data_IF_118877946583
#
_entry.id   IF_118877946583
#
_cell.length_a   1.000
_cell.length_b   1.000
_cell.length_c   1.000
_cell.angle_alpha   90.00
_cell.angle_beta   90.00
_cell.angle_gamma   90.00
#
_symmetry.space_group_name_H-M   'P 1'
#
loop_
_entity.id
_entity.type
_entity.pdbx_description
1 polymer ?
#
# COMPACT_ATOMS: atom_id res chain seq x y z
N UNK A 1 -36.14 -10.42 18.18
CA UNK A 1 -35.25 -11.61 17.64
C UNK A 1 -34.55 -10.89 16.69
N UNK A 2 -33.80 -9.99 16.21
CA UNK A 2 -33.16 -9.09 15.40
C UNK A 2 -31.75 -8.33 15.62
N UNK A 3 -31.69 -8.70 16.53
CA UNK A 3 -30.44 -7.86 17.41
C UNK A 3 -29.12 -9.05 17.02
N UNK A 4 -29.40 -10.26 17.75
CA UNK A 4 -28.44 -10.96 17.78
C UNK A 4 -27.97 -11.46 16.62
N UNK A 5 -28.64 -11.59 15.60
CA UNK A 5 -28.02 -12.52 13.76
C UNK A 5 -26.69 -11.02 13.44
N UNK A 6 -27.36 -9.53 13.34
CA UNK A 6 -26.27 -8.89 12.95
C UNK A 6 -25.16 -9.06 13.82
N UNK A 7 -24.93 -8.99 15.16
CA UNK A 7 -23.72 -8.84 16.01
C UNK A 7 -22.99 -10.73 15.28
N UNK A 8 -23.42 -11.69 15.33
CA UNK A 8 -23.05 -12.74 14.76
C UNK A 8 -22.00 -12.20 13.63
N UNK A 9 -23.11 -12.07 12.30
CA UNK A 9 -22.11 -11.69 11.38
C UNK A 9 -21.81 -10.05 11.31
N UNK A 10 -21.29 -9.16 11.82
CA UNK A 10 -20.16 -8.53 12.11
C UNK A 10 -19.12 -9.66 12.73
N UNK A 11 -18.92 -10.07 13.56
CA UNK A 11 -18.31 -10.84 14.18
C UNK A 11 -17.16 -11.59 13.41
N UNK A 12 -18.14 -12.26 12.03
CA UNK A 12 -17.47 -13.46 11.01
C UNK A 12 -16.90 -12.41 9.78
N UNK A 13 -17.45 -11.14 9.86
CA UNK A 13 -16.79 -10.47 8.67
C UNK A 13 -15.71 -10.27 9.04
N UNK A 14 -15.49 -9.56 10.54
CA UNK A 14 -14.46 -9.04 10.80
C UNK A 14 -13.41 -10.51 11.32
N UNK A 15 -13.88 -11.62 11.30
CA UNK A 15 -12.92 -12.70 11.52
C UNK A 15 -12.46 -13.13 10.24
N UNK A 16 -13.41 -13.11 9.13
CA UNK A 16 -12.41 -13.37 7.76
C UNK A 16 -11.42 -12.54 7.78
N UNK A 17 -12.02 -10.71 7.72
CA UNK A 17 -10.48 -9.62 7.65
C UNK A 17 -9.44 -10.23 8.49
N UNK A 18 -9.63 -10.46 9.33
CA UNK A 18 -8.52 -11.07 10.70
C UNK A 18 -8.00 -11.89 10.22
N UNK A 19 -8.65 -12.87 9.89
CA UNK A 19 -8.28 -14.61 9.11
C UNK A 19 -7.50 -13.90 7.66
N UNK A 20 -7.24 -13.14 6.70
CA UNK A 20 -6.58 -12.99 5.57
C UNK A 20 -5.76 -11.93 6.08
N UNK A 21 -5.38 -11.10 6.86
CA UNK A 21 -4.57 -10.24 7.71
C UNK A 21 -3.64 -10.89 7.72
N UNK A 22 -4.01 -12.11 8.90
CA UNK A 22 -3.20 -13.31 9.46
C UNK A 22 -2.66 -14.22 8.90
N UNK A 23 -3.07 -14.52 8.00
CA UNK A 23 -2.85 -15.72 6.89
C UNK A 23 -1.30 -14.77 6.01
N UNK A 24 -1.80 -14.04 6.05
CA UNK A 24 -0.93 -12.94 4.93
C UNK A 24 0.26 -12.74 5.78
N UNK A 25 -0.02 -12.35 7.11
CA UNK A 25 1.24 -12.05 7.77
C UNK A 25 2.03 -13.54 8.21
N UNK A 26 1.88 -14.48 8.12
CA UNK A 26 2.47 -15.75 8.72
C UNK A 26 3.35 -15.79 7.40
N UNK A 27 2.44 -15.37 5.55
CA UNK A 27 4.08 -15.52 4.78
C UNK A 27 5.15 -14.75 4.69
N UNK A 28 4.56 -13.50 5.48
CA UNK A 28 5.94 -12.43 5.38
C UNK A 28 6.46 -12.65 6.64
N UNK A 29 6.01 -13.45 7.95
CA UNK A 29 7.42 -13.74 9.08
C UNK A 29 8.16 -15.28 8.87
N UNK A 30 7.39 -16.35 8.10
CA UNK A 30 8.18 -17.07 8.01
C UNK A 30 9.25 -16.83 6.52
N UNK A 31 9.12 -15.56 5.93
CA UNK A 31 10.58 -15.11 5.61
C UNK A 31 11.86 -14.37 6.40
N UNK A 32 10.97 -13.84 7.51
CA UNK A 32 12.10 -13.38 8.36
C UNK A 32 13.04 -14.21 9.06
N UNK A 33 13.15 -15.53 9.38
CA UNK A 33 13.56 -16.95 10.24
C UNK A 33 14.80 -17.14 9.36
N UNK A 34 14.65 -16.58 8.40
CA UNK A 34 16.31 -16.97 7.68
C UNK A 34 17.26 -16.49 7.60
N UNK A 35 18.13 -16.01 8.69
CA UNK A 35 19.53 -15.52 9.60
C UNK A 35 20.00 -14.11 8.61
N UNK A 36 20.36 -13.49 9.96
CA UNK A 36 21.08 -11.99 10.59
C UNK A 36 23.14 -12.46 9.67
N UNK A 37 23.09 -11.57 8.74
CA UNK A 37 24.56 -11.02 8.53
C UNK A 37 24.51 -10.08 7.16
N UNK A 38 24.85 -8.64 7.66
CA UNK A 38 25.02 -7.89 5.89
C UNK A 38 26.57 -7.97 5.57
N UNK A 39 26.62 -8.39 3.91
CA UNK A 39 27.86 -8.17 3.31
C UNK A 39 27.17 -8.09 2.06
N UNK A 40 27.87 -6.83 1.33
CA UNK A 40 27.39 -6.64 0.15
C UNK A 40 28.49 -7.38 -0.73
N UNK A 41 27.40 -7.86 -1.68
CA UNK A 41 27.83 -8.12 -3.58
C UNK A 41 27.05 -8.92 -4.16
N UNK A 42 26.72 -7.95 -5.20
CA UNK A 42 26.37 -8.47 -6.16
C UNK A 42 26.54 -9.49 -6.81
N UNK A 43 25.67 -10.96 -6.79
CA UNK A 43 26.13 -11.65 -7.18
C UNK A 43 24.89 -12.48 -8.43
N UNK A 44 25.08 -11.94 -9.42
CA UNK A 44 25.10 -12.43 -10.80
C UNK A 44 25.52 -13.81 -10.66
N UNK A 45 24.39 -14.62 -11.21
CA UNK A 45 24.87 -16.17 -11.42
C UNK A 45 23.90 -16.25 -13.08
N UNK A 46 25.12 -17.14 -13.83
CA UNK A 46 24.82 -17.15 -15.31
C UNK A 46 24.33 -18.55 -15.09
N UNK A 47 23.39 -19.02 -16.49
CA UNK A 47 22.53 -19.86 -17.34
C UNK A 47 22.54 -21.39 -16.78
N UNK A 48 21.06 -21.74 -16.88
CA UNK A 48 21.12 -23.13 -17.28
C UNK A 48 19.89 -23.07 -18.35
N UNK A 49 20.23 -24.02 -19.54
CA UNK A 49 19.04 -24.11 -20.49
C UNK A 49 18.40 -25.19 -20.05
N UNK A 50 16.54 -25.28 -20.14
CA UNK A 50 16.04 -26.30 -20.20
C UNK A 50 14.82 -25.85 -21.50
N UNK A 51 14.63 -26.85 -22.02
CA UNK A 51 13.75 -26.84 -23.32
C UNK A 51 12.42 -26.99 -22.64
N UNK A 52 11.29 -26.55 -23.46
CA UNK A 52 10.27 -25.73 -23.21
C UNK A 52 9.07 -27.33 -23.25
N UNK A 53 8.41 -26.89 -21.91
CA UNK A 53 6.80 -28.07 -21.31
C UNK A 53 5.95 -26.95 -21.00
N UNK A 54 5.21 -27.51 -21.49
CA UNK A 54 3.50 -26.91 -21.11
C UNK A 54 3.53 -26.81 -19.32
N UNK A 55 3.47 -25.02 -19.08
CA UNK A 55 3.28 -24.91 -17.59
C UNK A 55 1.72 -24.49 -17.58
N UNK A 56 0.48 -24.68 -16.85
CA UNK A 56 -0.77 -24.28 -17.06
C UNK A 56 -0.39 -22.61 -16.58
N UNK A 57 -1.37 -21.68 -17.77
CA UNK A 57 -1.47 -20.51 -17.50
C UNK A 57 -1.77 -19.84 -16.44
N UNK A 58 -1.05 -18.56 -16.61
CA UNK A 58 -1.52 -17.31 -15.43
C UNK A 58 -2.22 -17.20 -14.46
N UNK A 59 -1.41 -17.79 -12.82
CA UNK A 59 -2.33 -17.44 -11.55
C UNK A 59 -2.24 -16.04 -11.68
N UNK A 60 -3.97 -15.37 -12.06
CA UNK A 60 -4.31 -14.37 -11.68
C UNK A 60 -4.67 -13.62 -10.31
N UNK A 61 -3.99 -13.17 -9.40
CA UNK A 61 -4.13 -12.37 -8.24
C UNK A 61 -5.45 -12.16 -8.33
N UNK A 62 -6.56 -12.69 -7.66
CA UNK A 62 -7.61 -12.23 -7.16
C UNK A 62 -7.68 -10.92 -6.60
N UNK A 63 -7.64 -9.73 -6.51
CA UNK A 63 -7.92 -8.77 -5.22
C UNK A 63 -9.05 -8.84 -4.63
N UNK A 64 -8.59 -9.00 -3.46
CA UNK A 64 -9.77 -9.11 -2.18
C UNK A 64 -10.43 -7.76 -1.95
N UNK A 65 -11.53 -7.90 -2.12
CA UNK A 65 -12.73 -7.01 -1.66
C UNK A 65 -12.97 -6.72 -0.20
N UNK A 66 -11.99 -5.78 0.42
CA UNK A 66 -12.54 -5.50 1.86
C UNK A 66 -14.02 -4.37 1.91
N UNK A 67 -15.05 -4.72 2.51
CA UNK A 67 -16.02 -4.33 2.68
C UNK A 67 -16.29 -3.56 4.20
N UNK A 68 -16.38 -2.60 4.39
CA UNK A 68 -16.35 -1.54 5.48
C UNK A 68 -17.72 -1.61 5.79
N UNK A 69 -18.31 -1.44 6.57
CA UNK A 69 -20.14 -1.65 7.18
C UNK A 69 -20.84 -0.35 7.17
N UNK A 70 -19.96 0.58 6.26
CA UNK A 70 -21.06 1.45 6.24
C UNK A 70 -21.14 1.45 4.74
N UNK A 71 -21.48 0.43 3.94
CA UNK A 71 -22.15 0.30 2.89
C UNK A 71 -21.00 1.15 1.28
N UNK A 72 -20.04 1.48 1.66
CA UNK A 72 -19.31 1.87 0.67
C UNK A 72 -18.00 1.20 0.71
N UNK A 73 -17.99 0.06 -0.76
CA UNK A 73 -16.96 -0.99 -1.05
C UNK A 73 -15.94 -0.46 -1.25
N UNK A 74 -15.08 -0.08 -0.63
CA UNK A 74 -13.76 -0.26 -1.19
C UNK A 74 -12.41 -1.07 -1.79
N UNK A 75 -11.54 -0.76 -2.33
CA UNK A 75 -10.76 -1.68 -3.16
C UNK A 75 -9.37 -1.56 -2.67
N UNK A 76 -8.64 -2.23 -3.22
CA UNK A 76 -6.92 -2.26 -2.39
C UNK A 76 -6.13 -3.58 -3.02
N UNK A 77 -5.07 -3.40 -3.50
CA UNK A 77 -4.17 -4.61 -3.18
C UNK A 77 -3.33 -4.15 -2.14
N UNK A 78 -3.62 -5.17 -1.01
CA UNK A 78 -3.07 -4.65 0.31
C UNK A 78 -1.84 -5.64 0.68
N UNK A 79 -0.95 -4.49 0.60
CA UNK A 79 -0.25 -5.30 1.79
C UNK A 79 -0.28 -4.17 2.88
N UNK A 80 -0.08 -5.18 3.93
CA UNK A 80 -0.12 -4.00 5.27
C UNK A 80 1.24 -3.67 5.71
N UNK A 81 1.54 -2.98 6.51
CA UNK A 81 2.48 -2.82 6.92
C UNK A 81 2.25 -2.99 8.76
N UNK A 82 3.14 -3.47 9.67
CA UNK A 82 2.63 -3.23 10.67
C UNK A 82 4.15 -2.97 11.73
N UNK A 83 3.49 -2.10 12.96
CA UNK A 83 4.50 -1.13 14.19
C UNK A 83 3.58 -1.82 14.81
N UNK A 84 4.45 -2.32 16.06
CA UNK A 84 4.10 -2.93 17.84
C UNK A 84 2.32 -3.17 17.50
N UNK A 85 1.70 -2.08 17.67
CA UNK A 85 0.53 -2.87 17.73
C UNK A 85 -0.85 -2.46 16.64
N UNK A 86 -0.20 -1.71 15.28
CA UNK A 86 -0.88 -0.91 14.75
C UNK A 86 -0.68 -1.97 12.81
N UNK A 87 -1.71 -2.18 12.58
CA UNK A 87 -1.51 -2.61 11.28
C UNK A 87 -1.88 -1.72 10.26
N UNK A 88 -1.29 -1.15 9.40
CA UNK A 88 -1.75 -0.09 8.52
C UNK A 88 -1.93 -0.42 6.99
N UNK A 89 -2.92 0.11 5.99
CA UNK A 89 -3.09 -0.58 5.17
C UNK A 89 -3.55 1.18 3.91
N UNK A 90 -3.27 1.06 2.78
CA UNK A 90 -3.49 2.01 2.10
C UNK A 90 -5.05 1.81 1.17
N UNK A 91 -6.08 2.33 1.20
CA UNK A 91 -7.74 1.70 0.29
C UNK A 91 -8.07 3.16 -0.43
N UNK A 92 -8.68 2.54 -1.22
CA UNK A 92 -9.71 3.76 -2.14
C UNK A 92 -10.88 3.30 -2.29
N UNK A 93 -11.67 4.38 -2.48
CA UNK A 93 -13.42 4.25 -2.77
C UNK A 93 -13.13 3.71 -4.63
N UNK A 94 -14.31 2.21 -5.01
CA UNK A 94 -14.02 1.98 -6.09
C UNK A 94 -14.32 2.73 -7.24
N UNK A 95 -14.90 4.04 -7.25
CA UNK A 95 -14.33 5.18 -8.28
C UNK A 95 -13.42 5.87 -8.35
N UNK A 96 -12.04 5.56 -7.75
CA UNK A 96 -10.90 6.06 -7.32
C UNK A 96 -11.22 7.46 -6.73
N UNK A 97 -12.15 8.40 -6.47
CA UNK A 97 -12.41 9.53 -5.86
C UNK A 97 -12.19 9.80 -4.47
N UNK A 98 -11.71 9.12 -3.77
CA UNK A 98 -10.91 9.35 -2.26
C UNK A 98 -10.22 8.02 -2.45
N UNK A 99 -9.14 8.71 -1.42
CA UNK A 99 -8.18 7.62 -1.07
C UNK A 99 -7.91 7.82 0.76
N UNK A 100 -7.28 6.48 0.92
CA UNK A 100 -7.91 6.55 2.18
C UNK A 100 -6.59 5.86 3.17
N UNK A 101 -5.70 6.01 4.02
CA UNK A 101 -5.09 5.22 5.32
C UNK A 101 -5.86 4.67 6.06
N UNK A 102 -6.05 3.58 6.96
CA UNK A 102 -6.83 2.98 7.42
C UNK A 102 -5.52 2.22 8.03
N UNK A 103 -5.72 2.47 10.05
CA UNK A 103 -5.37 1.23 11.32
C UNK A 103 -5.83 0.82 11.28
N UNK A 104 -5.50 -0.83 11.70
CA UNK A 104 -6.19 -1.48 12.52
C UNK A 104 -5.69 -2.14 13.80
N UNK A 105 -6.03 -2.55 14.96
CA UNK A 105 -5.30 -2.75 15.84
C UNK A 105 -4.71 -4.24 16.22
N UNK A 106 -3.87 -4.42 15.62
CA UNK A 106 -3.30 -6.31 15.48
C UNK A 106 -3.96 -7.04 16.37
N UNK A 107 -4.30 -6.85 18.06
CA UNK A 107 -4.89 -7.83 18.74
C UNK A 107 -6.59 -7.36 18.83
N UNK A 108 -7.03 -6.61 18.92
CA UNK A 108 -8.33 -6.86 18.82
C UNK A 108 -9.54 -6.60 17.61
N UNK A 109 -8.68 -6.27 16.35
CA UNK A 109 -9.04 -6.27 14.73
C UNK A 109 -9.71 -5.03 14.88
N UNK A 110 -10.31 -4.06 15.74
CA UNK A 110 -11.05 -2.58 15.63
C UNK A 110 -10.07 -1.58 14.60
N UNK A 111 -10.83 -0.69 14.19
CA UNK A 111 -9.97 0.36 13.80
C UNK A 111 -9.96 1.20 14.51
N UNK A 112 -8.59 1.63 14.17
CA UNK A 112 -7.82 2.72 14.91
C UNK A 112 -8.24 4.22 14.31
N UNK A 113 -7.99 3.98 12.94
CA UNK A 113 -7.55 5.07 11.97
C UNK A 113 -8.40 5.09 11.09
N UNK A 114 -9.58 5.94 10.32
CA UNK A 114 -9.85 6.12 8.92
C UNK A 114 -9.89 7.36 8.72
N UNK A 115 -8.66 7.57 7.93
CA UNK A 115 -8.20 8.52 7.40
C UNK A 115 -8.73 8.64 5.88
N UNK A 116 -9.58 9.67 5.60
CA UNK A 116 -9.58 9.86 4.65
C UNK A 116 -8.00 11.35 3.48
N UNK A 117 -7.00 10.24 2.91
CA UNK A 117 -6.11 11.58 2.55
C UNK A 117 -6.02 12.30 1.72
N UNK A 118 -6.82 12.19 0.40
CA UNK A 118 -6.92 12.65 -0.56
C UNK A 118 -8.35 12.50 -1.43
N UNK A 119 -8.95 13.61 -1.49
CA UNK A 119 -9.95 13.69 -3.02
C UNK A 119 -9.37 13.76 -4.32
N UNK A 120 -9.94 12.81 -5.34
CA UNK A 120 -9.36 12.83 -6.73
C UNK A 120 -10.51 13.46 -7.35
N UNK A 121 -10.44 14.67 -8.24
CA UNK A 121 -11.35 14.94 -9.06
C UNK A 121 -11.64 13.84 -10.26
N UNK A 122 -10.74 13.61 -10.74
CA UNK A 122 -10.38 12.74 -11.71
C UNK A 122 -9.89 11.56 -11.86
N UNK A 123 -10.07 10.27 -11.44
CA UNK A 123 -9.00 9.51 -11.49
C UNK A 123 -9.09 8.54 -12.75
N UNK A 124 -7.47 8.44 -13.02
CA UNK A 124 -7.49 7.77 -14.18
C UNK A 124 -7.56 6.21 -13.99
N UNK A 125 -8.45 5.89 -14.86
CA UNK A 125 -9.17 4.46 -14.96
C UNK A 125 -8.70 3.15 -16.33
N UNK A 126 -7.95 3.72 -17.25
CA UNK A 126 -7.46 3.12 -18.15
C UNK A 126 -6.56 1.78 -17.47
N UNK A 127 -7.25 0.27 -18.16
CA UNK A 127 -6.11 -1.04 -17.06
C UNK A 127 -6.54 -0.78 -16.07
N UNK A 128 -7.80 -0.91 -15.53
CA UNK A 128 -8.57 -0.88 -14.12
C UNK A 128 -8.54 -2.71 -13.37
N UNK A 129 -8.33 -3.38 -14.36
CA UNK A 129 -8.05 -4.90 -14.13
C UNK A 129 -6.58 -5.03 -14.19
N UNK A 130 -5.59 -4.29 -14.01
CA UNK A 130 -4.28 -4.67 -13.77
C UNK A 130 -3.86 -4.28 -11.91
N UNK A 131 -4.71 -3.45 -11.55
CA UNK A 131 -4.17 -2.76 -10.22
C UNK A 131 -5.16 -2.09 -10.01
N UNK A 132 -5.20 -1.50 -8.62
CA UNK A 132 -6.37 -0.52 -7.54
C UNK A 132 -5.58 1.07 -7.26
N UNK A 133 -6.22 1.72 -7.05
CA UNK A 133 -6.19 3.29 -6.94
C UNK A 133 -5.03 3.36 -5.76
N UNK A 134 -5.37 2.49 -4.57
CA UNK A 134 -4.41 2.22 -3.90
C UNK A 134 -3.07 1.07 -3.14
N UNK A 135 -2.92 0.93 -4.67
CA UNK A 135 -1.71 -0.09 -5.08
C UNK A 135 -0.76 0.12 -4.28
N UNK A 136 -0.02 1.02 -4.31
CA UNK A 136 1.59 1.11 -3.36
C UNK A 136 1.19 1.04 -2.13
N UNK A 137 2.42 0.29 -1.04
CA UNK A 137 2.79 -0.13 0.16
C UNK A 137 2.84 1.26 1.02
N UNK A 138 2.42 1.69 1.86
CA UNK A 138 2.84 2.75 2.99
C UNK A 138 4.12 1.74 3.62
N UNK A 139 4.88 3.25 3.68
CA UNK A 139 6.08 2.38 4.68
C UNK A 139 5.82 3.18 6.03
N UNK A 140 6.26 2.49 7.38
CA UNK A 140 5.97 2.96 8.56
C UNK A 140 7.24 3.22 9.21
N UNK A 141 7.22 4.09 10.30
CA UNK A 141 8.37 4.11 11.08
C UNK A 141 7.83 4.71 12.59
N UNK A 142 8.56 4.53 13.56
CA UNK A 142 8.42 5.52 15.14
C UNK A 142 7.56 6.59 14.61
N UNK A 143 6.29 6.58 14.95
CA UNK A 143 5.72 8.19 14.90
C UNK A 143 4.71 8.22 13.72
N UNK A 144 5.21 7.81 12.69
CA UNK A 144 4.95 8.45 11.25
C UNK A 144 4.68 6.88 9.83
N UNK A 145 3.49 7.52 9.33
CA UNK A 145 3.24 6.64 8.30
C UNK A 145 3.59 7.48 6.99
N UNK A 146 3.82 7.03 6.05
CA UNK A 146 4.39 7.82 4.00
C UNK A 146 3.26 6.80 3.74
N UNK A 147 2.19 7.41 2.80
CA UNK A 147 1.50 6.78 2.01
C UNK A 147 1.67 7.62 0.73
N UNK A 148 1.38 6.94 -0.52
CA UNK A 148 2.10 6.65 -1.98
C UNK A 148 0.58 6.58 -2.50
N UNK A 149 0.09 7.81 -3.38
CA UNK A 149 -1.05 7.35 -3.92
C UNK A 149 -0.59 8.00 -5.67
N UNK A 150 0.62 7.52 -6.20
CA UNK A 150 1.50 8.58 -7.35
C UNK A 150 1.23 10.17 -7.64
N UNK A 151 0.61 10.24 -8.96
CA UNK A 151 0.46 11.77 -9.18
C UNK A 151 -0.92 12.12 -8.38
N UNK A 152 -1.78 11.35 -7.58
CA UNK A 152 -2.98 11.68 -6.57
C UNK A 152 -2.38 12.65 -5.23
N UNK A 153 -1.32 12.15 -5.04
CA UNK A 153 -0.18 12.48 -3.64
C UNK A 153 0.42 11.73 -2.98
N UNK A 154 1.40 12.23 -2.29
CA UNK A 154 2.23 11.70 -1.64
C UNK A 154 1.96 12.42 -0.14
N UNK A 155 2.00 11.52 1.44
CA UNK A 155 1.45 12.17 2.51
C UNK A 155 2.03 11.35 3.78
N UNK A 156 2.58 12.16 4.40
CA UNK A 156 3.09 11.79 5.93
C UNK A 156 1.99 12.25 6.95
N UNK A 157 1.90 11.06 7.67
CA UNK A 157 0.45 10.87 8.60
C UNK A 157 1.25 10.60 10.26
N UNK A 158 1.11 11.66 11.20
CA UNK A 158 0.80 11.27 12.55
C UNK A 158 1.03 9.78 13.27
N UNK A 159 1.23 8.64 13.50
CA UNK A 159 0.25 7.40 13.45
C UNK A 159 -0.23 7.42 14.75
N UNK A 160 0.06 7.96 15.94
CA UNK A 160 -0.96 8.18 17.04
C UNK A 160 -2.45 9.00 16.80
N UNK A 161 -2.35 9.95 16.30
CA UNK A 161 -3.27 11.08 16.12
C UNK A 161 -4.24 10.82 14.79
N UNK A 162 -3.25 10.09 13.40
CA UNK A 162 -3.96 10.23 12.26
C UNK A 162 -3.76 11.53 11.60
N UNK A 163 -3.65 12.69 12.23
CA UNK A 163 -3.31 13.87 11.32
C UNK A 163 -2.09 13.95 10.63
N UNK A 164 -2.45 14.59 9.10
CA UNK A 164 -1.57 14.88 8.19
C UNK A 164 -0.55 16.06 8.81
N UNK A 165 0.87 15.34 8.45
CA UNK A 165 1.68 16.32 9.04
C UNK A 165 2.21 17.18 7.70
N UNK A 166 2.06 16.53 6.90
CA UNK A 166 2.82 17.13 5.33
C UNK A 166 1.67 16.38 4.20
N UNK A 167 1.82 17.11 3.22
CA UNK A 167 1.17 16.10 1.83
C UNK A 167 1.93 16.94 0.38
N UNK A 168 1.70 16.37 -0.43
CA UNK A 168 2.53 16.50 -2.09
C UNK A 168 1.63 16.21 -2.80
N UNK A 169 1.28 17.37 -3.77
CA UNK A 169 0.42 16.70 -4.63
C UNK A 169 1.04 17.49 -6.39
N UNK A 170 2.14 17.73 -5.99
CA UNK A 170 2.88 18.54 -7.81
C UNK A 170 3.81 17.92 -8.20
N UNK A 171 3.71 16.88 -7.79
CA UNK A 171 4.43 15.14 -8.45
C UNK A 171 3.25 14.77 -9.18
N UNK A 172 3.46 15.04 -10.56
CA UNK A 172 2.53 14.27 -11.77
C UNK A 172 2.99 13.72 -12.87
N UNK A 173 2.65 12.65 -12.97
CA UNK A 173 2.86 11.67 -14.52
C UNK A 173 1.54 10.86 -14.67
N UNK A 174 1.80 10.64 -16.15
CA UNK A 174 0.44 9.68 -16.91
C UNK A 174 0.66 8.13 -16.17
N UNK A 175 0.24 7.89 -15.44
CA UNK A 175 -0.15 6.41 -14.62
C UNK A 175 -1.44 6.16 -15.21
N UNK A 176 -0.99 5.70 -16.72
CA UNK A 176 -2.13 4.69 -17.71
C UNK A 176 -2.40 3.96 -16.71
N UNK A 177 -1.78 2.74 -16.35
CA UNK A 177 -2.09 1.50 -15.39
C UNK A 177 -2.17 1.86 -14.05
N UNK A 178 -2.51 2.99 -13.31
CA UNK A 178 -2.56 3.75 -11.96
C UNK A 178 -1.14 3.17 -11.10
N UNK A 179 -1.10 4.28 -10.24
CA UNK A 179 0.60 4.04 -9.12
C UNK A 179 0.51 2.99 -8.68
N UNK A 180 1.72 1.72 -8.85
CA UNK A 180 2.15 1.06 -8.10
C UNK A 180 3.34 1.18 -7.46
N UNK A 181 3.83 2.31 -7.50
CA UNK A 181 5.48 2.21 -6.76
C UNK A 181 5.00 2.56 -5.49
N UNK A 182 6.07 1.92 -4.54
CA UNK A 182 5.73 1.46 -3.26
C UNK A 182 7.15 2.63 -2.19
N UNK A 183 6.17 3.66 -1.64
CA UNK A 183 7.89 4.57 -0.94
C UNK A 183 8.62 3.49 -0.53
N UNK A 184 9.97 4.20 -0.38
CA UNK A 184 10.77 3.58 0.73
C UNK A 184 11.86 4.79 1.39
N UNK A 185 12.05 4.78 2.67
CA UNK A 185 12.67 5.55 3.97
C UNK A 185 14.11 5.48 4.12
N UNK A 186 14.41 6.08 4.49
CA UNK A 186 15.65 6.28 5.18
C UNK A 186 15.80 7.22 6.52
N UNK A 187 17.19 7.38 6.97
CA UNK A 187 17.25 8.53 7.93
C UNK A 187 16.95 9.82 8.01
N UNK A 188 16.63 9.95 6.23
CA UNK A 188 16.71 11.38 6.42
C UNK A 188 15.01 11.92 5.45
N UNK A 189 15.17 10.75 4.10
CA UNK A 189 14.86 10.52 2.72
C UNK A 189 13.46 9.61 3.25
N UNK A 190 12.54 10.48 1.86
CA UNK A 190 11.23 9.46 1.65
C UNK A 190 11.72 9.31 0.05
N UNK A 191 12.17 7.89 -0.45
CA UNK A 191 12.29 7.65 -1.94
C UNK A 191 11.06 7.48 -2.53
N UNK A 192 10.50 7.71 -3.73
CA UNK A 192 9.89 7.44 -4.94
C UNK A 192 10.15 7.38 -6.41
N UNK A 193 9.06 6.35 -6.62
CA UNK A 193 9.56 6.46 -7.95
C UNK A 193 8.05 6.61 -8.53
N UNK A 194 8.31 7.39 -9.78
CA UNK A 194 7.42 7.62 -10.77
C UNK A 194 7.67 6.76 -11.76
N UNK A 195 6.98 6.68 -12.58
CA UNK A 195 6.70 5.18 -13.67
C UNK A 195 5.52 5.71 -15.03
N UNK A 196 5.38 7.02 -15.30
CA UNK A 196 4.55 6.96 -15.91
C UNK A 196 4.75 6.75 -17.50
N UNK A 197 3.73 6.89 -18.32
CA UNK A 197 3.94 6.73 -19.71
C UNK A 197 4.79 8.07 -20.36
N UNK A 198 4.20 8.96 -19.66
CA UNK A 198 5.16 10.40 -19.79
C UNK A 198 6.11 10.86 -19.66
N UNK A 199 6.54 10.18 -18.68
CA UNK A 199 7.69 10.80 -17.97
C UNK A 199 8.01 9.78 -16.89
N UNK A 200 9.21 9.49 -16.63
CA UNK A 200 9.77 8.63 -15.51
C UNK A 200 11.11 9.34 -14.82
N UNK A 201 10.70 9.21 -13.71
CA UNK A 201 11.68 9.50 -12.35
C UNK A 201 11.76 9.20 -11.39
N UNK A 202 13.10 9.28 -10.58
CA UNK A 202 12.84 9.43 -8.90
C UNK A 202 12.75 10.63 -8.25
N UNK A 203 12.52 10.47 -7.33
CA UNK A 203 12.22 11.53 -6.31
C UNK A 203 12.77 11.64 -4.85
N UNK A 204 13.70 12.29 -4.12
CA UNK A 204 13.95 11.86 -2.83
C UNK A 204 13.19 13.22 -2.07
N UNK A 205 11.85 12.94 -1.04
CA UNK A 205 11.83 14.19 -0.16
C UNK A 205 12.27 13.88 1.09
N UNK A 206 12.47 15.42 1.70
CA UNK A 206 12.56 15.53 3.12
C UNK A 206 12.15 15.05 4.12
N UNK A 207 12.05 13.63 4.58
CA UNK A 207 10.86 12.57 5.36
C UNK A 207 10.02 13.75 6.83
N UNK A 208 10.61 14.82 7.00
CA UNK A 208 10.33 14.99 7.55
C UNK A 208 9.24 16.53 7.58
N UNK A 209 9.34 17.25 5.74
CA UNK A 209 8.66 18.30 5.69
C UNK A 209 8.37 18.26 4.37
N UNK A 210 8.38 16.86 3.96
CA UNK A 210 8.26 16.59 2.33
C UNK A 210 8.80 17.49 1.40
N UNK A 211 9.51 18.28 1.55
CA UNK A 211 9.97 18.85 0.53
C UNK A 211 10.84 18.19 -0.43
N UNK A 212 11.39 18.61 -1.49
CA UNK A 212 12.02 17.53 -2.65
C UNK A 212 13.19 18.19 -1.82
N UNK A 213 14.60 17.18 -1.89
CA UNK A 213 15.51 16.95 -1.80
C UNK A 213 16.72 17.21 -3.13
N UNK A 214 16.19 15.71 -3.87
CA UNK A 214 16.52 16.39 -5.83
C UNK A 214 15.32 15.01 -6.32
N UNK A 215 15.38 15.42 -7.73
CA UNK A 215 14.53 14.70 -8.46
C UNK A 215 15.35 14.30 -9.71
N UNK A 216 15.42 13.20 -9.89
CA UNK A 216 16.17 12.56 -11.24
C UNK A 216 15.50 11.80 -12.23
N UNK A 217 15.30 12.33 -13.35
CA UNK A 217 14.72 11.48 -14.66
C UNK A 217 15.35 10.22 -15.05
N UNK A 218 14.69 9.25 -15.26
CA UNK A 218 15.10 7.90 -15.77
C UNK A 218 15.58 8.09 -17.14
N UNK A 219 16.68 7.57 -17.30
CA UNK A 219 17.31 7.34 -18.51
C UNK A 219 16.68 6.21 -19.30
#
# INVERSE_FOLDING_TARGET
>A
MTRTRKAADENFENFKFVLSVSLLLVAVATAEEGRHRPTGTSSVVPGRRSEPGDGPAGGVQRNEKCSLENGNSRQGVFVPVVWGKQVWLTTAREDGRKLFALCVDLQSGKIVHDIKVFDVARPQSAYSYLNTHATPTPVIEAGRIYVHFGSYGTACLDTNSGKKIWERRDLHCDHRVRPGSSPIVDQESLFVAFDGVDKQFFVALDKKTGKTRWLRDRK
#
